data_IF_950826360159
#
_entry.id   IF_950826360159
#
_cell.length_a   1.000
_cell.length_b   1.000
_cell.length_c   1.000
_cell.angle_alpha   90.00
_cell.angle_beta   90.00
_cell.angle_gamma   90.00
#
_symmetry.space_group_name_H-M   'P 1'
#
loop_
_entity.id
_entity.type
_entity.pdbx_description
1 polymer ?
#
# COMPACT_ATOMS: atom_id res chain seq x y z
N UNK A 1 11.85 17.00 13.78
CA UNK A 1 12.98 17.19 12.74
C UNK A 1 11.67 17.25 12.06
N UNK A 2 11.85 18.22 11.29
CA UNK A 2 11.07 19.11 10.19
C UNK A 2 11.23 18.07 9.25
N UNK A 3 9.40 17.69 8.31
CA UNK A 3 9.34 16.82 7.52
C UNK A 3 9.84 17.16 6.31
N UNK A 4 10.63 16.75 5.33
CA UNK A 4 11.34 17.19 4.70
C UNK A 4 10.84 16.50 3.10
N UNK A 5 9.69 15.44 3.43
CA UNK A 5 8.62 15.02 2.26
C UNK A 5 7.23 14.88 2.76
N UNK A 6 6.15 14.97 1.97
CA UNK A 6 5.12 14.29 2.83
C UNK A 6 3.95 14.06 1.31
N UNK A 7 3.43 13.02 1.59
CA UNK A 7 2.82 12.74 0.15
C UNK A 7 2.13 11.59 0.19
N UNK A 8 0.83 11.48 -0.68
CA UNK A 8 -0.02 10.52 -0.46
C UNK A 8 -0.18 9.49 -1.86
N UNK A 9 -0.75 8.24 -1.69
CA UNK A 9 -0.72 7.38 -3.13
C UNK A 9 -2.57 6.70 -2.89
N UNK A 10 -2.87 6.82 -3.81
CA UNK A 10 -4.10 6.51 -4.58
C UNK A 10 -4.38 5.79 -5.60
N UNK A 11 -4.58 4.36 -5.26
CA UNK A 11 -4.76 3.33 -6.24
C UNK A 11 -6.27 3.49 -6.26
N UNK A 12 -6.36 3.83 -7.36
CA UNK A 12 -7.67 3.71 -8.06
C UNK A 12 -8.36 2.48 -9.16
N UNK A 13 -9.20 2.08 -8.91
CA UNK A 13 -9.03 0.58 -10.00
C UNK A 13 -10.53 0.45 -10.24
N UNK A 14 -10.77 -0.19 -11.95
CA UNK A 14 -11.80 0.31 -11.99
C UNK A 14 -12.71 -1.43 -11.57
N UNK A 15 -14.15 -1.62 -12.10
CA UNK A 15 -14.49 -2.29 -11.90
C UNK A 15 -14.48 -3.96 -12.12
N UNK A 16 -13.86 -4.02 -13.43
CA UNK A 16 -13.35 -5.14 -14.38
C UNK A 16 -11.52 -5.21 -13.67
N UNK A 17 -11.44 -4.27 -13.12
CA UNK A 17 -10.20 -4.18 -12.84
C UNK A 17 -8.89 -4.47 -13.93
N UNK A 18 -9.87 -4.05 -15.44
CA UNK A 18 -8.67 -3.70 -16.57
C UNK A 18 -7.80 -2.32 -16.52
N UNK A 19 -8.29 -1.73 -15.61
CA UNK A 19 -7.25 -0.38 -15.58
C UNK A 19 -7.33 0.12 -14.10
N UNK A 20 -5.57 0.67 -13.69
CA UNK A 20 -5.47 0.93 -12.67
C UNK A 20 -4.78 2.02 -12.74
N UNK A 21 -4.78 3.05 -12.29
CA UNK A 21 -4.76 4.68 -12.10
C UNK A 21 -4.00 4.69 -10.72
N UNK A 22 -2.89 4.65 -10.58
CA UNK A 22 -1.83 5.28 -9.32
C UNK A 22 -1.89 6.47 -9.45
N UNK A 23 -2.13 7.50 -8.35
CA UNK A 23 -1.57 9.22 -7.65
C UNK A 23 -1.10 8.78 -7.13
N UNK A 24 0.37 9.64 -7.49
CA UNK A 24 0.84 10.01 -5.63
C UNK A 24 1.38 11.46 -5.80
N UNK A 25 0.81 11.68 -4.78
CA UNK A 25 1.00 13.28 -4.66
C UNK A 25 1.77 13.70 -3.26
N UNK A 26 1.99 15.27 -3.34
CA UNK A 26 2.74 15.78 -2.42
C UNK A 26 3.60 16.86 -2.30
N UNK A 27 4.24 17.04 -1.63
CA UNK A 27 5.94 18.05 -1.36
C UNK A 27 6.84 17.67 -1.12
N UNK A 28 7.94 17.84 -1.42
CA UNK A 28 9.36 17.89 -1.50
C UNK A 28 9.47 18.86 -1.05
N UNK A 29 10.26 19.22 0.52
CA UNK A 29 10.78 20.11 1.14
C UNK A 29 12.25 19.67 1.21
N UNK A 30 13.10 20.03 0.22
CA UNK A 30 14.20 19.67 0.25
C UNK A 30 14.38 21.10 0.01
N UNK A 31 15.67 22.14 0.03
CA UNK A 31 16.22 23.32 0.64
C UNK A 31 16.58 23.71 -0.93
N UNK A 32 17.12 22.91 -1.46
CA UNK A 32 17.50 22.50 -3.09
C UNK A 32 16.87 22.87 -3.89
N UNK A 33 15.67 22.02 -3.94
CA UNK A 33 14.46 22.36 -4.99
C UNK A 33 13.22 22.10 -4.34
N UNK A 34 13.00 22.39 -3.50
CA UNK A 34 11.38 22.67 -3.20
C UNK A 34 10.03 22.60 -4.00
N UNK A 35 9.42 21.85 -4.18
CA UNK A 35 8.28 21.74 -5.04
C UNK A 35 7.22 20.70 -5.00
N UNK A 36 6.21 20.92 -5.46
CA UNK A 36 4.74 19.97 -5.35
C UNK A 36 4.90 19.03 -6.45
N UNK A 37 4.54 18.08 -6.62
CA UNK A 37 4.47 17.26 -7.19
C UNK A 37 3.06 16.17 -7.12
N UNK A 38 2.86 15.43 -8.70
CA UNK A 38 1.88 14.64 -9.05
C UNK A 38 2.50 13.47 -9.62
N UNK A 39 2.62 12.60 -9.14
CA UNK A 39 3.37 11.22 -9.80
C UNK A 39 2.07 10.07 -10.83
N UNK A 40 2.56 10.16 -12.01
CA UNK A 40 0.80 9.21 -12.23
C UNK A 40 1.51 8.01 -12.96
N UNK A 41 0.71 6.96 -12.51
CA UNK A 41 0.95 5.65 -13.41
C UNK A 41 -0.39 5.27 -13.68
N UNK A 42 -0.79 4.59 -15.52
CA UNK A 42 -2.14 3.69 -15.79
C UNK A 42 -1.07 2.74 -16.63
N UNK A 43 -2.06 1.74 -16.23
CA UNK A 43 -1.71 0.80 -17.07
C UNK A 43 -1.97 0.64 -18.68
N UNK A 44 -2.40 1.29 -19.11
CA UNK A 44 -2.87 1.71 -20.57
C UNK A 44 -1.53 2.42 -20.76
N UNK A 45 -1.73 3.27 -20.75
CA UNK A 45 0.13 3.82 -21.39
C UNK A 45 0.89 2.95 -20.66
N UNK A 46 1.25 2.44 -19.66
CA UNK A 46 2.26 1.73 -18.86
C UNK A 46 3.63 2.53 -18.69
N UNK A 47 3.41 4.07 -18.87
CA UNK A 47 4.62 4.60 -18.51
C UNK A 47 4.34 6.04 -17.21
N UNK A 48 4.86 5.32 -16.41
CA UNK A 48 5.03 6.51 -14.84
C UNK A 48 5.13 7.51 -15.49
N UNK A 49 4.92 9.13 -15.08
CA UNK A 49 4.92 10.47 -15.68
C UNK A 49 4.85 10.91 -14.07
N UNK A 50 6.05 11.71 -13.85
CA UNK A 50 6.28 12.74 -12.94
C UNK A 50 6.28 13.84 -12.76
N UNK A 51 5.42 14.98 -12.41
CA UNK A 51 5.17 16.43 -12.85
C UNK A 51 5.41 16.93 -11.75
N UNK A 52 6.31 18.02 -12.06
CA UNK A 52 7.02 18.85 -10.80
C UNK A 52 5.93 20.26 -10.73
N UNK A 53 5.55 20.91 -9.56
CA UNK A 53 4.83 22.29 -9.55
C UNK A 53 5.55 22.84 -8.78
N UNK A 54 5.44 24.29 -8.85
CA UNK A 54 5.96 25.38 -7.78
C UNK A 54 5.48 24.77 -6.13
N UNK A 55 6.27 24.95 -5.34
CA UNK A 55 5.71 24.29 -3.67
C UNK A 55 4.62 25.35 -3.37
N UNK A 56 4.71 26.48 -4.00
CA UNK A 56 3.35 27.61 -3.55
C UNK A 56 1.83 26.93 -4.26
N UNK A 57 2.30 26.14 -5.30
CA UNK A 57 0.69 25.28 -5.56
C UNK A 57 0.35 24.24 -5.02
N UNK A 58 0.93 23.79 -4.27
CA UNK A 58 0.61 22.97 -3.20
C UNK A 58 -0.45 24.02 -1.87
N UNK A 59 -1.36 22.93 -1.26
CA UNK A 59 -2.03 23.74 0.21
C UNK A 59 -2.88 22.14 0.22
N UNK A 60 -2.71 22.08 1.59
CA UNK A 60 -3.60 21.13 2.63
C UNK A 60 -4.20 21.78 3.52
N UNK A 61 -5.05 21.18 3.51
CA UNK A 61 -6.38 21.22 4.88
C UNK A 61 -5.66 19.44 5.54
N UNK A 62 -6.33 19.96 6.97
CA UNK A 62 -5.76 18.40 7.67
C UNK A 62 -7.45 18.13 7.87
N UNK A 63 -8.19 19.24 8.12
CA UNK A 63 -9.83 18.61 8.78
C UNK A 63 -10.60 19.86 7.90
N UNK A 64 -11.79 19.51 7.39
CA UNK A 64 -11.40 18.06 6.57
C UNK A 64 -10.25 17.75 5.34
N UNK A 65 -9.62 16.79 5.15
CA UNK A 65 -8.30 16.35 4.57
C UNK A 65 -8.45 16.50 2.95
N UNK A 66 -7.84 17.94 3.05
CA UNK A 66 -7.57 17.52 1.41
C UNK A 66 -6.26 18.06 1.37
N UNK A 67 -6.08 17.86 -0.65
CA UNK A 67 -4.47 18.47 -0.80
C UNK A 67 -5.20 19.53 -2.09
N UNK A 68 -4.80 20.07 -2.32
CA UNK A 68 -4.87 21.12 -3.94
C UNK A 68 -3.34 21.21 -4.42
N UNK A 69 -3.08 20.96 -5.61
CA UNK A 69 -2.13 21.07 -6.71
C UNK A 69 -2.37 21.57 -7.30
N UNK A 70 -2.38 23.01 -7.91
CA UNK A 70 -2.26 23.81 -9.21
C UNK A 70 -4.31 23.83 -9.15
N UNK A 71 -4.60 22.96 -10.22
CA UNK A 71 -6.58 22.61 -10.48
C UNK A 71 -6.58 21.54 -10.15
N UNK A 72 -5.48 20.49 -9.17
CA UNK A 72 -5.92 19.52 -9.24
C UNK A 72 -6.38 19.09 -7.59
N UNK A 73 -7.46 18.34 -7.12
CA UNK A 73 -8.00 18.60 -5.66
C UNK A 73 -8.14 16.63 -5.31
N UNK A 74 -7.56 16.60 -4.53
CA UNK A 74 -7.66 15.77 -3.62
C UNK A 74 -8.00 15.46 -2.04
N UNK A 75 -8.77 14.11 -1.67
CA UNK A 75 -9.51 14.25 -0.47
C UNK A 75 -9.53 12.49 -0.40
N UNK A 76 -10.49 12.14 0.94
CA UNK A 76 -10.47 10.85 1.39
C UNK A 76 -12.16 10.48 0.68
N UNK A 77 -12.47 11.78 0.31
CA UNK A 77 -14.07 11.46 -0.48
C UNK A 77 -13.81 11.44 -2.07
N UNK A 78 -13.03 11.86 -2.46
CA UNK A 78 -12.51 11.86 -4.04
C UNK A 78 -11.51 12.73 -4.46
N UNK A 79 -10.98 12.26 -5.70
CA UNK A 79 -10.24 13.21 -7.00
C UNK A 79 -11.06 13.94 -7.76
N UNK A 80 -10.46 15.08 -8.02
CA UNK A 80 -11.06 15.99 -9.49
C UNK A 80 -9.74 16.55 -9.80
N UNK A 81 -9.38 15.71 -11.18
CA UNK A 81 -7.98 15.82 -11.92
C UNK A 81 -8.12 16.92 -13.04
N UNK A 82 -7.58 18.10 -12.89
CA UNK A 82 -6.97 18.63 -14.58
C UNK A 82 -5.62 18.68 -14.62
N UNK A 83 -5.19 17.80 -15.20
CA UNK A 83 -3.85 17.42 -15.33
C UNK A 83 -3.77 17.78 -17.25
N UNK A 84 -3.12 18.82 -17.41
CA UNK A 84 -2.51 18.78 -19.20
C UNK A 84 -1.18 18.83 -19.14
N UNK A 85 -0.23 18.02 -19.98
CA UNK A 85 1.29 17.94 -19.91
C UNK A 85 1.06 17.07 -21.36
N UNK A 86 2.50 17.45 -21.83
CA UNK A 86 2.37 17.35 -23.15
C UNK A 86 3.01 15.74 -23.34
N UNK A 87 3.48 15.05 -21.68
CA UNK A 87 3.08 13.40 -21.68
C UNK A 87 2.24 13.12 -21.01
N UNK A 88 1.09 13.64 -20.32
CA UNK A 88 -0.35 12.83 -20.41
C UNK A 88 -1.48 13.84 -20.03
N UNK A 89 -2.33 13.78 -20.15
CA UNK A 89 -3.93 14.58 -19.86
C UNK A 89 -4.65 13.35 -18.87
N UNK A 90 -4.63 14.26 -18.07
CA UNK A 90 -6.01 13.46 -17.07
C UNK A 90 -6.98 14.75 -16.60
N UNK A 91 -8.37 14.40 -16.72
CA UNK A 91 -9.10 15.29 -16.51
C UNK A 91 -10.56 14.15 -16.07
N UNK A 92 -11.16 14.47 -15.43
CA UNK A 92 -12.44 14.24 -14.61
C UNK A 92 -12.51 14.33 -12.70
N UNK A 93 -13.33 12.93 -12.56
CA UNK A 93 -13.55 13.49 -10.93
C UNK A 93 -13.92 11.58 -10.83
N UNK A 94 -13.90 11.39 -9.77
CA UNK A 94 -13.77 10.22 -9.16
C UNK A 94 -14.43 10.59 -7.74
N UNK A 95 -15.66 10.05 -7.25
CA UNK A 95 -16.24 9.86 -5.77
C UNK A 95 -15.83 8.55 -4.65
N UNK A 96 -15.16 8.41 -3.79
CA UNK A 96 -15.07 7.63 -3.16
C UNK A 96 -15.93 7.58 -1.55
N UNK A 97 -17.13 6.13 -2.27
CA UNK A 97 -18.63 5.83 -1.56
C UNK A 97 -17.76 4.42 -0.74
N UNK A 98 -18.89 4.52 0.62
CA UNK A 98 -19.01 3.62 1.47
C UNK A 98 -17.29 3.88 1.79
N UNK A 99 -17.10 4.60 2.00
CA UNK A 99 -15.12 4.36 2.59
C UNK A 99 -14.77 3.40 4.07
N UNK A 100 -14.16 2.53 4.01
CA UNK A 100 -13.80 1.55 5.10
C UNK A 100 -12.34 2.16 5.47
N UNK A 101 -11.99 2.91 6.54
CA UNK A 101 -11.15 3.80 6.97
C UNK A 101 -10.28 2.47 7.87
N UNK A 102 -8.76 2.75 8.08
CA UNK A 102 -7.86 1.73 9.31
C UNK A 102 -8.35 2.50 10.18
N UNK A 103 -9.07 1.20 10.88
CA UNK A 103 -9.22 1.14 12.56
C UNK A 103 -8.20 1.71 13.69
N UNK A 104 -6.84 1.45 13.31
CA UNK A 104 -5.59 0.92 13.58
C UNK A 104 -4.86 2.21 13.18
N UNK A 105 -3.86 3.30 14.09
CA UNK A 105 -2.67 3.61 13.68
C UNK A 105 -1.61 2.30 13.12
N UNK A 106 -1.37 2.24 11.95
CA UNK A 106 -0.17 0.47 11.59
C UNK A 106 1.20 0.61 11.85
N UNK A 107 0.97 2.13 12.42
CA UNK A 107 2.78 2.65 13.33
C UNK A 107 2.54 1.85 14.68
N UNK A 108 1.71 1.77 15.40
CA UNK A 108 1.48 1.48 16.64
C UNK A 108 2.21 2.12 17.47
N UNK A 109 2.68 1.48 18.43
CA UNK A 109 3.78 2.49 19.46
C UNK A 109 5.00 2.77 18.49
N UNK A 110 5.24 2.72 17.37
CA UNK A 110 6.23 3.47 16.89
C UNK A 110 6.02 4.43 16.20
N UNK A 111 4.65 4.84 16.34
CA UNK A 111 4.28 6.36 15.74
C UNK A 111 4.86 7.13 16.63
N UNK A 112 5.20 7.35 17.74
CA UNK A 112 5.85 7.83 18.59
C UNK A 112 7.06 7.81 19.07
N UNK A 113 8.33 7.06 17.90
CA UNK A 113 9.41 7.36 18.19
C UNK A 113 9.81 8.60 16.74
N UNK A 114 9.99 9.08 17.30
CA UNK A 114 10.50 11.08 16.71
C UNK A 114 11.97 10.81 16.21
N UNK A 115 12.68 9.71 15.65
CA UNK A 115 13.29 9.74 14.31
C UNK A 115 13.41 8.70 13.22
N UNK A 116 12.29 8.50 13.31
CA UNK A 116 11.96 7.37 12.17
C UNK A 116 12.01 8.50 10.81
N UNK A 117 12.24 7.37 9.67
CA UNK A 117 13.24 8.30 8.43
C UNK A 117 11.50 8.40 7.92
N UNK A 118 10.76 7.61 7.90
CA UNK A 118 9.73 7.43 7.25
C UNK A 118 8.46 6.98 8.22
N UNK A 119 7.25 7.68 8.63
CA UNK A 119 5.97 7.48 9.05
C UNK A 119 5.08 7.00 7.86
N UNK A 120 4.66 6.17 8.19
CA UNK A 120 3.16 5.19 7.34
C UNK A 120 2.19 5.55 7.73
N UNK A 121 0.93 5.58 6.76
CA UNK A 121 -0.65 5.67 7.11
C UNK A 121 -1.69 5.36 6.11
N UNK A 122 -2.31 4.45 6.90
CA UNK A 122 -3.55 3.72 6.12
C UNK A 122 -4.88 4.52 6.20
N UNK A 123 -5.19 5.14 5.21
CA UNK A 123 -6.47 6.24 5.17
C UNK A 123 -7.29 5.38 4.65
N UNK A 124 -7.81 4.93 3.73
CA UNK A 124 -8.73 3.99 3.38
C UNK A 124 -8.29 2.85 2.34
N UNK A 125 -9.02 1.64 3.53
CA UNK A 125 -8.56 0.66 3.09
C UNK A 125 -9.30 -0.07 1.83
N UNK A 126 -10.66 0.44 1.78
CA UNK A 126 -11.48 -0.13 0.64
C UNK A 126 -12.39 1.07 0.49
N UNK A 127 -12.87 1.72 -0.89
CA UNK A 127 -13.74 2.56 -0.86
C UNK A 127 -15.34 2.06 -2.49
N UNK A 128 -16.23 2.33 -2.75
CA UNK A 128 -16.58 1.98 -3.91
C UNK A 128 -16.97 3.17 -4.63
N UNK A 129 -16.22 3.10 -5.75
CA UNK A 129 -16.27 4.57 -6.65
C UNK A 129 -17.04 5.20 -7.88
N UNK A 130 -17.22 6.12 -8.19
CA UNK A 130 -18.40 6.42 -8.50
C UNK A 130 -17.70 7.74 -9.87
N UNK A 131 -18.03 7.49 -10.88
CA UNK A 131 -17.36 8.63 -11.82
C UNK A 131 -16.31 7.79 -13.01
N UNK A 132 -15.65 9.14 -13.61
CA UNK A 132 -14.94 8.71 -14.41
C UNK A 132 -13.88 9.84 -14.79
N UNK A 133 -12.51 9.41 -15.62
CA UNK A 133 -11.39 10.07 -15.41
C UNK A 133 -11.07 9.99 -17.40
N UNK A 134 -11.18 10.92 -18.23
CA UNK A 134 -10.39 11.30 -19.39
C UNK A 134 -8.55 11.00 -19.23
N UNK A 135 -8.41 9.76 -19.90
CA UNK A 135 -6.95 9.37 -19.49
C UNK A 135 -6.21 9.65 -21.21
N UNK A 136 -5.78 10.74 -22.00
CA UNK A 136 -5.41 10.80 -22.52
C UNK A 136 -6.62 10.93 -24.33
N UNK A 137 -7.57 11.34 -23.79
CA UNK A 137 -8.64 11.29 -24.71
C UNK A 137 -9.75 10.22 -24.48
N UNK A 138 -9.22 8.99 -24.03
CA UNK A 138 -10.07 7.71 -23.82
C UNK A 138 -10.97 8.09 -22.50
N UNK A 139 -12.33 7.94 -22.45
CA UNK A 139 -12.83 7.64 -21.32
C UNK A 139 -13.37 6.54 -20.73
N UNK A 140 -12.47 6.63 -19.44
CA UNK A 140 -12.23 5.65 -18.28
C UNK A 140 -13.40 5.46 -17.20
N UNK A 141 -14.10 4.22 -17.30
CA UNK A 141 -15.18 4.85 -16.04
C UNK A 141 -14.65 3.59 -14.45
N UNK A 142 -14.65 4.37 -13.57
CA UNK A 142 -14.36 3.10 -12.38
C UNK A 142 -15.15 3.69 -11.08
N UNK A 143 -16.81 3.72 -12.03
CA UNK A 143 -17.89 3.59 -11.58
C UNK A 143 -18.24 2.00 -11.03
N UNK A 144 -18.33 1.91 -9.74
CA UNK A 144 -18.45 0.41 -9.27
C UNK A 144 -16.91 -0.29 -8.68
N UNK A 145 -15.95 0.41 -8.94
CA UNK A 145 -14.64 0.14 -9.07
C UNK A 145 -14.32 0.41 -7.16
N UNK A 146 -13.04 0.37 -7.35
CA UNK A 146 -12.46 0.35 -5.83
C UNK A 146 -11.24 1.66 -5.68
N UNK A 147 -10.89 2.38 -4.63
CA UNK A 147 -9.79 2.77 -4.24
C UNK A 147 -9.18 2.04 -2.69
N UNK A 148 -7.85 2.30 -2.78
CA UNK A 148 -7.07 2.23 -1.65
C UNK A 148 -6.30 3.85 -1.39
N UNK A 149 -6.10 4.39 -0.33
CA UNK A 149 -5.21 5.61 -0.18
C UNK A 149 -4.40 5.34 1.50
N UNK A 150 -3.09 5.36 1.10
CA UNK A 150 -2.00 5.92 2.20
C UNK A 150 -1.48 7.26 2.01
N UNK A 151 -0.84 7.32 2.92
CA UNK A 151 0.56 8.15 2.77
C UNK A 151 1.63 7.90 3.38
N UNK A 152 3.03 8.89 3.14
CA UNK A 152 3.83 9.16 4.12
C UNK A 152 4.51 10.26 4.40
N UNK A 153 5.49 10.04 5.15
CA UNK A 153 6.00 11.67 5.33
C UNK A 153 6.84 11.43 6.37
N UNK A 154 8.45 12.32 6.29
CA UNK A 154 9.74 11.99 6.73
C UNK A 154 10.47 12.75 6.04
N UNK A 155 12.02 11.55 6.13
CA UNK A 155 13.14 12.14 5.48
C UNK A 155 12.92 11.17 4.51
N UNK A 156 12.99 9.84 4.78
CA UNK A 156 13.31 8.80 3.51
C UNK A 156 12.47 7.46 3.57
N UNK A 157 12.21 7.27 2.78
CA UNK A 157 11.90 5.49 2.48
C UNK A 157 13.01 4.68 3.23
N UNK A 158 12.52 3.78 4.18
CA UNK A 158 13.08 2.15 4.56
C UNK A 158 14.26 2.19 3.46
N UNK A 159 15.50 1.83 3.85
CA UNK A 159 16.26 1.61 3.34
C UNK A 159 16.32 0.31 2.56
N UNK A 160 15.33 -0.74 3.16
CA UNK A 160 15.00 -2.29 2.80
C UNK A 160 13.56 -2.52 3.06
N UNK A 161 12.86 -2.45 2.38
CA UNK A 161 11.54 -3.39 2.59
C UNK A 161 10.69 -3.59 1.33
N UNK A 162 9.69 -4.76 1.85
CA UNK A 162 8.45 -4.57 0.96
C UNK A 162 7.47 -4.47 1.61
N UNK A 163 6.67 -4.19 0.44
CA UNK A 163 5.11 -3.82 0.75
C UNK A 163 4.32 -4.18 -0.85
N UNK A 164 2.97 -4.64 -0.21
CA UNK A 164 2.23 -5.17 -1.33
C UNK A 164 0.75 -4.92 -0.26
N UNK A 165 0.03 -4.74 -1.17
CA UNK A 165 -1.43 -4.11 -1.62
C UNK A 165 -2.53 -4.85 -2.82
N UNK A 166 -3.34 -5.45 -2.16
CA UNK A 166 -4.68 -5.64 -3.44
C UNK A 166 -6.20 -5.19 -2.60
N UNK A 167 -6.93 -4.93 -3.30
CA UNK A 167 -8.25 -4.94 -2.77
C UNK A 167 -9.17 -6.11 -3.47
N UNK A 168 -8.54 -6.92 -4.77
CA UNK A 168 -8.72 -8.30 -4.91
C UNK A 168 -8.75 -9.41 -4.72
N UNK A 169 -9.93 -9.87 -4.19
CA UNK A 169 -10.01 -11.65 -3.61
C UNK A 169 -10.44 -12.36 -4.78
N UNK A 170 -9.54 -13.45 -5.80
CA UNK A 170 -10.02 -13.98 -6.76
C UNK A 170 -11.24 -15.42 -6.32
N UNK A 171 -11.14 -15.62 -4.74
CA UNK A 171 -11.80 -17.00 -4.64
C UNK A 171 -12.10 -17.16 -3.17
N UNK A 172 -13.19 -17.84 -2.71
CA UNK A 172 -13.58 -18.47 -1.69
C UNK A 172 -14.85 -17.39 -1.36
N UNK A 173 -14.87 -17.54 -0.30
CA UNK A 173 -16.99 -16.96 0.32
C UNK A 173 -16.31 -15.31 0.14
N UNK A 174 -15.35 -14.54 0.35
CA UNK A 174 -15.42 -13.29 0.09
C UNK A 174 -14.90 -12.93 -1.26
N UNK A 175 -15.53 -13.29 -2.61
CA UNK A 175 -14.85 -13.16 -3.65
C UNK A 175 -16.29 -11.98 -3.60
N UNK A 176 -15.99 -10.73 -4.44
CA UNK A 176 -16.89 -9.86 -4.68
C UNK A 176 -17.23 -8.92 -3.81
N UNK A 177 -16.63 -8.78 -1.94
CA UNK A 177 -17.07 -8.63 -0.93
C UNK A 177 -15.66 -7.10 -0.98
N UNK A 178 -16.22 -6.37 -0.13
CA UNK A 178 -15.18 -5.08 0.56
C UNK A 178 -14.33 -5.79 1.11
N UNK A 179 -12.75 -6.06 0.47
CA UNK A 179 -11.78 -6.49 0.71
C UNK A 179 -10.46 -5.57 0.39
N UNK A 180 -9.35 -5.74 1.51
CA UNK A 180 -8.04 -5.65 1.23
C UNK A 180 -7.38 -6.10 1.87
N UNK A 181 -6.35 -6.32 1.58
CA UNK A 181 -4.79 -6.66 2.23
C UNK A 181 -3.58 -6.32 1.77
N UNK A 182 -2.99 -5.29 2.96
CA UNK A 182 -2.10 -4.46 2.83
C UNK A 182 -1.13 -5.12 4.02
N UNK A 183 0.16 -5.33 3.63
CA UNK A 183 1.66 -6.02 4.32
C UNK A 183 2.51 -4.98 3.93
N UNK A 184 3.39 -4.46 4.84
CA UNK A 184 4.33 -4.25 5.03
C UNK A 184 5.92 -4.79 6.21
N UNK A 185 7.05 -4.53 5.24
CA UNK A 185 7.78 -5.43 6.42
C UNK A 185 9.11 -4.60 5.94
N UNK A 186 9.88 -3.58 6.62
CA UNK A 186 11.07 -2.98 6.67
C UNK A 186 12.25 -2.89 7.44
N UNK A 187 13.36 -2.60 7.61
CA UNK A 187 14.43 -2.28 8.36
C UNK A 187 13.56 -0.51 8.58
N UNK A 188 13.53 -0.58 10.26
CA UNK A 188 13.89 0.40 10.66
C UNK A 188 14.88 0.54 11.95
N UNK A 189 15.34 1.48 11.75
CA UNK A 189 16.27 2.64 12.30
C UNK A 189 15.62 2.86 13.83
N UNK A 190 16.06 2.17 15.55
CA UNK A 190 15.20 2.51 16.00
C UNK A 190 16.43 3.61 16.69
N UNK A 191 17.91 3.65 16.52
CA UNK A 191 18.64 3.93 16.71
C UNK A 191 20.12 4.31 16.18
N UNK A 192 21.03 4.99 16.37
CA UNK A 192 22.63 5.43 15.35
C UNK A 192 22.67 3.47 14.86
N UNK A 193 22.54 2.67 15.88
CA UNK A 193 23.55 1.35 15.62
C UNK A 193 22.17 0.16 15.70
N UNK A 194 21.58 0.23 16.02
CA UNK A 194 20.27 -0.80 15.84
C UNK A 194 18.97 -0.52 15.21
N UNK A 195 19.22 -1.91 14.64
CA UNK A 195 17.57 -1.80 13.29
C UNK A 195 16.91 -3.01 13.67
N UNK A 196 15.34 -2.59 13.82
CA UNK A 196 14.87 -3.96 13.65
C UNK A 196 13.94 -4.22 12.67
N UNK A 197 13.96 -5.08 12.61
CA UNK A 197 12.55 -5.84 11.26
C UNK A 197 11.07 -5.37 11.67
N UNK A 198 11.05 -4.35 11.65
CA UNK A 198 9.15 -4.43 11.62
C UNK A 198 7.93 -4.68 10.66
N UNK A 199 7.15 -5.12 10.65
CA UNK A 199 5.82 -5.82 10.04
C UNK A 199 4.92 -5.13 10.36
N UNK A 200 4.05 -5.77 9.18
CA UNK A 200 2.32 -4.86 10.32
C UNK A 200 1.75 -6.10 8.54
N UNK A 201 0.70 -6.40 8.61
CA UNK A 201 -0.06 -7.06 7.96
C UNK A 201 -1.41 -6.68 8.66
N UNK A 202 -2.53 -6.14 7.51
CA UNK A 202 -3.93 -5.67 7.84
C UNK A 202 -4.55 -6.29 6.95
N UNK A 203 -5.52 -7.28 7.26
CA UNK A 203 -6.74 -8.08 6.44
C UNK A 203 -8.12 -6.84 6.83
N UNK A 204 -8.68 -6.51 5.75
CA UNK A 204 -9.94 -6.43 5.43
C UNK A 204 -11.21 -7.53 4.68
N UNK A 205 -11.92 -7.79 5.78
CA UNK A 205 -12.55 -8.97 4.85
C UNK A 205 -14.28 -8.64 5.37
N UNK A 206 -15.09 -8.19 4.50
CA UNK A 206 -16.12 -7.42 4.54
C UNK A 206 -16.14 -6.63 5.66
N UNK A 207 -16.45 -6.28 7.03
CA UNK A 207 -16.69 -5.25 7.80
C UNK A 207 -15.56 -5.44 8.65
N UNK A 208 -14.38 -6.33 8.80
CA UNK A 208 -13.65 -6.89 10.20
C UNK A 208 -12.42 -6.40 9.39
N UNK A 209 -11.77 -5.72 10.38
CA UNK A 209 -10.32 -5.32 10.05
C UNK A 209 -9.69 -6.69 11.27
N UNK A 210 -8.72 -7.24 10.35
CA UNK A 210 -7.40 -8.31 11.53
C UNK A 210 -5.89 -7.53 11.32
N UNK A 211 -5.59 -7.58 12.61
CA UNK A 211 -3.99 -7.12 12.19
C UNK A 211 -3.12 -8.29 13.28
N UNK A 212 -1.88 -8.29 11.71
CA UNK A 212 -1.00 -8.88 12.49
C UNK A 212 0.49 -8.23 12.47
N UNK A 213 1.30 -7.23 13.24
CA UNK A 213 2.05 -6.44 13.67
C UNK A 213 3.45 -7.06 14.56
N UNK A 214 4.70 -6.79 14.00
CA UNK A 214 5.51 -6.77 15.17
C UNK A 214 5.41 -6.39 16.67
N UNK A 215 4.58 -4.76 16.85
CA UNK A 215 4.29 -4.61 18.18
C UNK A 215 2.73 -5.34 18.63
N UNK A 216 2.42 -6.06 17.81
CA UNK A 216 1.06 -6.80 18.48
C UNK A 216 1.44 -8.77 19.10
N UNK A 217 2.94 -8.33 19.07
CA UNK A 217 3.76 -10.12 19.29
C UNK A 217 3.34 -11.01 18.46
N UNK A 218 3.39 -10.83 17.09
CA UNK A 218 3.48 -10.70 15.93
C UNK A 218 4.69 -11.32 15.47
N UNK A 219 5.55 -12.25 15.07
CA UNK A 219 6.98 -13.02 14.33
C UNK A 219 7.06 -13.76 13.02
N UNK A 220 7.81 -12.69 12.39
CA UNK A 220 8.21 -13.52 11.03
C UNK A 220 9.34 -14.79 11.77
N UNK A 221 8.58 -15.95 11.17
CA UNK A 221 9.46 -17.29 11.37
C UNK A 221 10.41 -17.60 9.97
N UNK A 222 9.85 -17.32 9.15
CA UNK A 222 10.61 -17.68 8.08
C UNK A 222 10.10 -16.36 6.68
N UNK A 223 11.65 -16.25 5.79
CA UNK A 223 11.32 -15.06 4.69
C UNK A 223 12.42 -15.89 4.02
N UNK A 224 11.80 -15.73 2.62
CA UNK A 224 12.55 -16.20 1.37
C UNK A 224 11.91 -15.21 0.27
N UNK A 225 13.38 -14.92 -0.20
CA UNK A 225 13.12 -13.94 -1.56
C UNK A 225 14.14 -14.30 -2.18
N UNK A 226 13.58 -14.72 -3.74
CA UNK A 226 14.29 -15.42 -5.29
C UNK A 226 13.60 -14.80 -5.91
N UNK A 227 14.89 -14.04 -7.15
CA UNK A 227 14.42 -13.90 -8.53
C UNK A 227 13.98 -15.31 -9.41
N UNK A 228 13.22 -14.54 -9.94
CA UNK A 228 12.23 -15.68 -11.02
C UNK A 228 12.31 -15.19 -12.22
N UNK A 229 11.96 -16.14 -13.51
CA UNK A 229 11.47 -15.44 -14.60
C UNK A 229 10.55 -14.34 -14.34
N UNK A 230 10.60 -13.22 -15.26
CA UNK A 230 9.56 -12.49 -15.18
C UNK A 230 9.71 -11.22 -13.76
N UNK A 231 9.97 -11.47 -12.56
CA UNK A 231 9.97 -10.69 -11.44
C UNK A 231 10.48 -11.42 -10.02
N UNK A 232 9.72 -11.33 -8.65
CA UNK A 232 10.17 -11.96 -7.23
C UNK A 232 9.08 -12.59 -6.92
N UNK A 233 9.87 -13.74 -6.15
CA UNK A 233 9.01 -14.49 -5.53
C UNK A 233 9.34 -14.52 -4.16
N UNK A 234 8.40 -14.33 -3.73
CA UNK A 234 8.38 -13.68 -2.06
C UNK A 234 7.96 -14.70 -1.01
N UNK A 235 7.96 -15.54 0.20
CA UNK A 235 7.30 -16.60 1.01
C UNK A 235 7.89 -16.00 2.27
N UNK A 236 6.88 -15.93 3.06
CA UNK A 236 7.29 -15.36 3.96
C UNK A 236 6.19 -16.15 5.28
N UNK A 237 6.68 -17.01 6.35
CA UNK A 237 5.95 -17.15 7.75
C UNK A 237 5.71 -16.62 8.87
N UNK A 238 4.70 -16.30 9.19
CA UNK A 238 4.51 -15.64 10.14
C UNK A 238 3.73 -16.19 11.23
N UNK A 239 4.44 -16.05 12.85
CA UNK A 239 3.71 -16.76 13.80
C UNK A 239 2.93 -15.44 14.46
N UNK A 240 1.38 -15.66 14.97
CA UNK A 240 1.08 -15.17 16.37
C UNK A 240 0.51 -15.76 17.29
N UNK A 241 0.97 -16.08 18.29
CA UNK A 241 -0.22 -16.95 19.53
C UNK A 241 -0.54 -17.97 18.48
N UNK A 242 -1.72 -18.91 18.41
CA UNK A 242 -1.77 -19.93 17.94
C UNK A 242 -2.32 -19.92 16.24
N UNK A 243 -2.17 -18.37 15.84
CA UNK A 243 -2.32 -18.23 14.15
C UNK A 243 -0.76 -18.46 13.37
N UNK A 244 -0.88 -19.03 12.21
CA UNK A 244 0.23 -19.07 11.64
C UNK A 244 -0.18 -18.64 9.80
N UNK A 245 0.38 -17.57 9.94
CA UNK A 245 0.29 -17.15 8.41
C UNK A 245 1.52 -17.73 7.49
N UNK A 246 1.06 -18.06 6.25
CA UNK A 246 1.74 -18.00 4.91
C UNK A 246 1.21 -17.04 4.39
N UNK A 247 2.30 -16.17 3.55
CA UNK A 247 2.11 -15.67 2.45
C UNK A 247 3.02 -15.66 1.23
N UNK A 248 2.58 -16.06 0.37
CA UNK A 248 3.35 -15.67 -0.64
C UNK A 248 2.99 -14.73 -1.61
N UNK A 249 3.96 -13.87 -2.43
CA UNK A 249 3.76 -12.92 -3.32
C UNK A 249 4.66 -13.20 -4.07
N UNK A 250 4.05 -13.26 -5.48
CA UNK A 250 4.98 -13.26 -7.06
C UNK A 250 4.62 -12.03 -7.46
N UNK A 251 5.72 -10.81 -7.18
CA UNK A 251 5.44 -9.69 -7.97
C UNK A 251 6.21 -9.52 -9.48
N UNK A 252 5.34 -8.76 -10.32
CA UNK A 252 6.26 -8.94 -11.67
C UNK A 252 6.76 -8.44 -12.01
N UNK A 253 7.40 -7.99 -13.32
CA UNK A 253 8.02 -6.46 -13.47
C UNK A 253 7.37 -5.39 -13.33
N UNK A 254 8.18 -4.24 -12.77
CA UNK A 254 6.96 -3.06 -12.60
C UNK A 254 7.59 -1.73 -13.49
N UNK A 255 7.30 -0.99 -12.81
CA UNK A 255 7.41 0.50 -13.58
C UNK A 255 7.87 1.13 -12.28
N UNK A 256 9.02 2.00 -12.51
CA UNK A 256 9.95 2.75 -11.81
C UNK A 256 9.42 4.73 -11.59
N UNK A 257 8.67 4.50 -10.27
CA UNK A 257 8.24 5.31 -9.45
C UNK A 257 9.93 6.48 -8.86
N UNK A 258 9.37 7.78 -8.75
CA UNK A 258 10.24 8.52 -7.71
C UNK A 258 9.96 8.45 -6.34
N UNK A 259 11.14 8.51 -5.65
CA UNK A 259 11.02 8.41 -4.13
C UNK A 259 11.74 8.82 -3.10
N UNK A 260 11.46 9.49 -2.20
CA UNK A 260 12.40 10.05 -1.33
C UNK A 260 13.09 9.19 -0.59
N UNK A 261 14.63 10.04 -0.82
CA UNK A 261 15.89 10.00 0.26
C UNK A 261 16.51 11.74 0.52
N UNK A 262 16.76 11.63 1.78
CA UNK A 262 16.71 12.84 2.33
C UNK A 262 15.92 14.06 2.07
N UNK A 263 15.10 13.33 2.01
CA UNK A 263 13.95 14.47 1.06
C UNK A 263 14.17 14.87 -0.26
N UNK A 264 14.97 14.33 -1.03
CA UNK A 264 15.05 14.61 -2.43
C UNK A 264 14.10 13.67 -3.00
N UNK A 265 13.10 13.74 -4.01
CA UNK A 265 12.48 12.77 -4.71
C UNK A 265 13.39 12.56 -6.05
N UNK A 266 14.68 11.96 -5.77
CA UNK A 266 15.23 11.98 -7.18
C UNK A 266 16.00 10.29 -6.97
N UNK A 267 15.63 9.30 -6.28
CA UNK A 267 15.70 8.28 -6.21
C UNK A 267 13.89 6.88 -6.81
N UNK A 268 14.48 5.94 -7.26
CA UNK A 268 14.07 5.02 -8.46
C UNK A 268 13.54 3.72 -7.48
N UNK A 269 12.63 3.74 -7.45
CA UNK A 269 11.55 2.27 -7.00
C UNK A 269 10.97 1.55 -7.80
N UNK A 270 11.27 -0.08 -8.03
CA UNK A 270 10.38 -0.50 -9.06
C UNK A 270 8.89 -0.68 -7.87
N UNK A 271 7.33 -0.52 -9.06
CA UNK A 271 6.32 -0.83 -8.19
C UNK A 271 5.64 -1.80 -9.00
N UNK A 272 5.35 -3.05 -9.12
CA UNK A 272 4.66 -3.97 -9.77
C UNK A 272 3.12 -3.85 -9.39
N UNK A 273 2.34 -3.33 -10.42
CA UNK A 273 0.82 -3.21 -10.51
C UNK A 273 -0.15 -4.13 -11.06
N UNK A 274 0.57 -5.67 -11.28
CA UNK A 274 -0.31 -6.98 -11.58
C UNK A 274 0.21 -7.86 -10.97
N UNK A 275 0.57 -7.87 -10.08
CA UNK A 275 1.29 -8.78 -8.96
C UNK A 275 -0.03 -9.93 -8.61
N UNK A 276 0.51 -11.04 -7.78
CA UNK A 276 -0.69 -11.81 -7.08
C UNK A 276 0.13 -12.12 -5.44
N UNK A 277 -0.76 -12.64 -4.90
CA UNK A 277 -0.71 -12.76 -3.13
C UNK A 277 -1.05 -13.88 -2.94
N UNK A 278 -0.83 -15.17 -2.58
CA UNK A 278 -1.51 -15.65 -1.35
C UNK A 278 -1.48 -15.84 -0.09
N UNK A 279 -2.63 -15.48 0.81
CA UNK A 279 -2.81 -15.35 1.99
C UNK A 279 -3.63 -16.77 2.41
N UNK A 280 -2.61 -17.87 3.25
CA UNK A 280 -3.29 -18.92 4.47
C UNK A 280 -2.77 -18.60 5.13
N UNK A 281 -3.99 -18.64 6.78
CA UNK A 281 -4.16 -18.24 7.55
C UNK A 281 -4.68 -19.19 8.68
N UNK A 282 -3.37 -20.20 9.09
CA UNK A 282 -3.91 -21.88 10.57
C UNK A 282 -3.83 -21.09 11.60
N UNK A 283 -4.91 -21.96 12.44
CA UNK A 283 -5.06 -21.88 13.86
C UNK A 283 -4.45 -22.71 14.08
N UNK A 284 -3.26 -23.14 15.05
CA UNK A 284 -3.08 -24.44 16.37
C UNK A 284 -4.12 -24.25 17.06
N UNK A 285 -4.58 -25.75 17.09
CA UNK A 285 -5.39 -26.32 18.43
C UNK A 285 -4.77 -27.38 18.84
N UNK A 286 -4.64 -27.33 20.52
CA UNK A 286 -3.95 -28.37 21.46
C UNK A 286 -5.30 -29.39 21.18
N UNK A 287 -4.92 -30.98 21.22
CA UNK A 287 -5.67 -31.96 21.63
C UNK A 287 -5.07 -32.84 22.29
N UNK A 288 -6.06 -33.11 22.92
CA UNK A 288 -5.45 -33.79 24.36
C UNK A 288 -5.88 -35.17 24.06
N UNK A 289 -5.24 -35.94 23.68
CA UNK A 289 -5.82 -37.79 23.41
C UNK A 289 -6.17 -38.21 24.66
N UNK A 290 -7.19 -38.89 24.47
CA UNK A 290 -7.87 -39.75 25.99
C UNK A 290 -6.95 -40.83 26.20
N UNK A 291 -5.94 -41.04 25.88
CA UNK A 291 -4.67 -42.39 25.79
C UNK A 291 -3.25 -41.64 26.43
N UNK A 292 -2.82 -41.56 27.71
CA UNK A 292 -2.00 -40.84 27.64
C UNK A 292 -1.70 -39.32 27.75
N UNK A 293 -2.76 -38.83 28.13
CA UNK A 293 -2.58 -37.01 28.06
C UNK A 293 -1.31 -36.69 27.10
N UNK A 294 -0.80 -37.09 25.47
CA UNK A 294 -0.84 -37.13 25.06
C UNK A 294 -0.59 -35.78 24.31
N UNK A 295 -0.14 -34.41 24.64
CA UNK A 295 -0.63 -33.51 24.08
C UNK A 295 -0.71 -33.20 22.24
N UNK A 296 -1.27 -33.40 21.21
CA UNK A 296 -1.02 -33.25 19.69
C UNK A 296 -1.40 -31.77 19.67
N UNK A 297 -0.62 -31.37 18.04
CA UNK A 297 -1.03 -29.96 17.76
C UNK A 297 -1.91 -30.61 16.54
N UNK A 298 -3.15 -29.89 16.70
CA UNK A 298 -3.67 -29.80 15.04
C UNK A 298 -3.22 -28.64 14.53
N UNK A 299 -3.83 -28.63 13.26
CA UNK A 299 -3.49 -27.40 12.77
C UNK A 299 -4.42 -27.44 11.91
N UNK A 300 -5.49 -26.62 11.62
CA UNK A 300 -6.52 -26.00 10.73
C UNK A 300 -6.33 -24.81 10.41
N UNK A 301 -6.71 -25.37 8.42
CA UNK A 301 -6.73 -23.83 7.84
C UNK A 301 -8.27 -23.06 8.03
N UNK A 302 -7.99 -21.86 8.71
CA UNK A 302 -8.77 -20.68 8.95
C UNK A 302 -9.45 -20.05 7.67
N UNK A 303 -8.52 -19.56 6.91
CA UNK A 303 -8.78 -18.70 6.03
C UNK A 303 -7.51 -19.13 4.51
N UNK A 304 -8.51 -18.71 3.69
CA UNK A 304 -7.45 -18.89 2.43
C UNK A 304 -7.82 -18.16 1.36
N UNK A 305 -6.77 -17.07 0.88
CA UNK A 305 -7.32 -16.12 -0.24
C UNK A 305 -6.25 -15.83 -1.28
N UNK A 306 -5.96 -15.85 -2.42
CA UNK A 306 -5.80 -15.46 -3.45
C UNK A 306 -6.16 -14.00 -4.16
N UNK A 307 -4.99 -13.15 -3.98
CA UNK A 307 -5.48 -11.35 -4.14
C UNK A 307 -5.04 -11.39 -5.79
N UNK A 308 -5.55 -10.75 -6.26
CA UNK A 308 -4.73 -10.60 -7.64
C UNK A 308 -4.81 -9.29 -8.20
N UNK A 309 -4.36 -8.20 -8.88
CA UNK A 309 -4.06 -7.17 -9.34
C UNK A 309 -3.57 -6.38 -8.09
N UNK A 310 -2.26 -7.03 -7.96
CA UNK A 310 -1.77 -6.59 -6.30
C UNK A 310 -0.96 -5.63 -6.79
N UNK A 311 -0.63 -4.58 -6.06
CA UNK A 311 0.71 -3.46 -6.14
C UNK A 311 1.53 -4.16 -5.42
N UNK A 312 2.81 -3.69 -5.66
CA UNK A 312 4.21 -4.89 -4.82
C UNK A 312 5.46 -3.96 -5.24
N UNK A 313 6.06 -3.64 -4.09
CA UNK A 313 7.66 -2.65 -4.19
C UNK A 313 8.10 -3.69 -3.29
N UNK A 314 9.22 -3.71 -4.01
CA UNK A 314 10.63 -4.84 -3.38
C UNK A 314 11.51 -4.63 -3.26
N UNK A 315 12.49 -3.58 -2.57
CA UNK A 315 13.89 -2.84 -1.79
C UNK A 315 14.59 -3.99 -1.33
N UNK A 316 15.57 -4.73 -1.46
CA UNK A 316 16.28 -5.88 -0.53
C UNK A 316 17.82 -5.32 -1.25
N UNK A 317 18.53 -4.36 -1.86
CA UNK A 317 19.51 -4.15 -1.72
C UNK A 317 20.08 -2.39 -1.75
#
# INVERSE_FOLDING_TARGET
MKNKFLGWYYRIVNKETSTNLVIIIGISNDPKNPHAFIQVFDNISKKPVYIKYPAEDFKLCTDPFAVVIKDSYFSLDKVSLNIQTEEINLVGKVEFKDRVPCKYDIMGPFAKVKYLPCRHGLFTLHSTNDGYIYINKEKISFTGGTTYIEGDSGTSFPEKYIWAQSNKIQNGVYKGMKTNLVFAIAKIPICKKINIRGFFLNLLLKDQQYIFATYSGAKIKDLWIKKVKGGTLVDIKIKQKEYILKIRIRSEKGHTFVYPEDGQMLKNILEADNSNIILAIYKEKKVVGNRRNIETKKIDLVFMGKYTNAATEIKIK
#
